data_IF_178191321855
#
_entry.id   IF_178191321855
#
_cell.length_a   1.000
_cell.length_b   1.000
_cell.length_c   1.000
_cell.angle_alpha   90.00
_cell.angle_beta   90.00
_cell.angle_gamma   90.00
#
_symmetry.space_group_name_H-M   'P 1'
#
loop_
_entity.id
_entity.type
_entity.pdbx_description
1 polymer ?
#
# COMPACT_ATOMS: atom_id res chain seq x y z
N UNK A 1 -6.85 6.80 -10.49
CA UNK A 1 -7.93 7.09 -9.38
C UNK A 1 -7.56 5.93 -8.17
N UNK A 2 -7.70 4.72 -8.58
CA UNK A 2 -7.60 3.31 -6.93
C UNK A 2 -6.25 3.49 -7.13
N UNK A 3 -5.30 3.35 -8.28
CA UNK A 3 -4.20 3.32 -8.00
C UNK A 3 -3.52 4.34 -6.75
N UNK A 4 -3.77 5.47 -6.50
CA UNK A 4 -3.31 6.82 -6.36
C UNK A 4 -3.18 6.57 -4.44
N UNK A 5 -4.54 6.14 -4.57
CA UNK A 5 -4.92 5.17 -2.54
C UNK A 5 -3.58 4.48 -2.16
N UNK A 6 -3.20 3.48 -2.91
CA UNK A 6 -2.39 2.69 -2.98
C UNK A 6 -0.52 3.18 -2.84
N UNK A 7 -0.96 4.12 -3.68
CA UNK A 7 0.91 4.87 -4.07
C UNK A 7 0.75 5.55 -2.59
N UNK A 8 -0.48 6.61 -2.16
CA UNK A 8 -0.66 7.35 -1.13
C UNK A 8 -0.02 6.55 0.37
N UNK A 9 -0.79 5.01 0.10
CA UNK A 9 -0.60 4.68 1.42
C UNK A 9 0.74 3.82 1.51
N UNK A 10 1.65 3.86 0.34
CA UNK A 10 2.92 2.89 0.16
C UNK A 10 3.49 4.15 0.87
N UNK A 11 3.55 5.11 0.18
CA UNK A 11 4.28 6.33 0.33
C UNK A 11 4.68 7.15 1.93
N UNK A 12 3.11 6.79 2.96
CA UNK A 12 3.20 6.96 4.26
C UNK A 12 3.88 5.64 4.49
N UNK A 13 4.06 4.61 4.60
CA UNK A 13 4.73 3.74 4.95
C UNK A 13 5.83 4.00 4.96
N UNK A 14 6.27 4.20 3.95
CA UNK A 14 8.05 4.78 3.76
C UNK A 14 8.47 6.05 4.45
N UNK A 15 7.42 7.18 4.41
CA UNK A 15 8.03 8.36 5.22
C UNK A 15 8.15 7.91 7.15
N UNK A 16 7.22 7.54 7.34
CA UNK A 16 7.24 6.60 8.98
C UNK A 16 8.75 5.91 9.02
N UNK A 17 9.13 4.90 7.93
CA UNK A 17 10.43 4.10 8.15
C UNK A 17 11.45 5.23 7.37
N UNK A 18 11.05 6.41 7.41
CA UNK A 18 12.52 7.04 6.67
C UNK A 18 12.96 6.84 5.35
N UNK A 19 12.26 5.58 4.61
CA UNK A 19 12.60 5.15 3.28
C UNK A 19 12.72 5.98 2.13
N UNK A 20 11.94 7.04 2.23
CA UNK A 20 11.05 7.40 0.65
C UNK A 20 12.56 7.40 -0.35
N UNK A 21 13.36 7.84 -0.19
CA UNK A 21 15.02 7.82 -0.94
C UNK A 21 15.49 6.84 -1.29
N UNK A 22 14.65 5.31 -0.86
CA UNK A 22 15.04 4.22 -1.16
C UNK A 22 14.29 3.39 -2.12
N UNK A 23 13.02 4.04 -2.04
CA UNK A 23 11.89 2.94 -2.39
C UNK A 23 11.21 3.95 -3.86
N UNK A 24 10.99 3.57 -5.28
CA UNK A 24 10.53 3.81 -6.45
C UNK A 24 9.06 2.62 -6.70
N UNK A 25 7.79 3.14 -6.78
CA UNK A 25 6.45 2.61 -6.33
C UNK A 25 6.04 2.67 -8.06
N UNK A 26 5.78 1.83 -8.70
CA UNK A 26 5.18 1.19 -10.03
C UNK A 26 3.95 1.11 -10.04
N UNK A 27 2.73 1.75 -10.56
CA UNK A 27 1.69 1.23 -10.87
C UNK A 27 1.39 0.31 -11.73
N UNK A 28 0.53 -0.72 -11.37
CA UNK A 28 0.49 -1.65 -12.63
C UNK A 28 -1.01 -1.88 -12.93
N UNK A 29 -1.76 -1.17 -12.44
CA UNK A 29 -3.82 -0.81 -12.78
C UNK A 29 -4.25 -2.37 -12.26
N UNK A 30 -4.85 -3.28 -12.80
CA UNK A 30 -5.72 -4.30 -12.61
C UNK A 30 -4.73 -5.28 -11.52
N UNK A 31 -5.23 -5.58 -10.84
CA UNK A 31 -4.62 -6.68 -9.42
C UNK A 31 -4.23 -7.87 -9.90
N UNK A 32 -4.50 -7.97 -10.72
CA UNK A 32 -4.04 -9.77 -12.09
C UNK A 32 -2.48 -9.40 -12.16
N UNK A 33 -2.29 -8.12 -12.87
CA UNK A 33 -0.80 -7.72 -12.97
C UNK A 33 0.38 -7.93 -12.19
N UNK A 34 -0.23 -7.88 -11.06
CA UNK A 34 0.87 -8.01 -9.80
C UNK A 34 1.49 -9.62 -10.28
N UNK A 35 0.30 -10.59 -10.35
CA UNK A 35 0.53 -12.09 -10.82
C UNK A 35 1.91 -12.42 -11.84
N UNK A 36 1.41 -11.03 -12.84
CA UNK A 36 1.89 -11.65 -14.27
C UNK A 36 3.42 -10.62 -14.54
N UNK A 37 3.61 -9.98 -13.66
CA UNK A 37 4.70 -9.46 -13.39
C UNK A 37 5.17 -10.00 -12.73
N UNK A 38 5.07 -10.56 -11.42
CA UNK A 38 5.50 -11.64 -10.63
C UNK A 38 6.32 -13.29 -11.33
N UNK A 39 5.29 -13.58 -12.11
CA UNK A 39 5.19 -14.51 -13.46
C UNK A 39 6.89 -14.50 -14.03
N UNK A 40 6.39 -12.86 -14.64
CA UNK A 40 7.65 -12.56 -15.40
C UNK A 40 9.09 -12.39 -15.22
N UNK A 41 9.08 -11.64 -13.56
CA UNK A 41 10.40 -11.87 -13.13
C UNK A 41 11.05 -12.88 -12.78
N UNK A 42 10.03 -13.89 -12.13
CA UNK A 42 11.32 -15.43 -12.29
C UNK A 42 11.41 -15.76 -13.08
N UNK A 43 10.57 -16.13 -14.34
CA UNK A 43 10.84 -16.85 -15.61
C UNK A 43 11.79 -16.46 -16.27
N UNK A 44 12.72 -15.13 -15.93
CA UNK A 44 13.58 -14.03 -16.67
C UNK A 44 15.17 -14.56 -15.60
N UNK A 45 14.45 -15.25 -14.20
CA UNK A 45 15.71 -15.48 -12.96
C UNK A 45 16.12 -13.95 -13.24
N UNK A 46 15.46 -13.03 -13.05
CA UNK A 46 15.22 -11.85 -11.89
C UNK A 46 15.85 -11.63 -10.30
N UNK A 47 16.47 -10.99 -9.62
CA UNK A 47 16.17 -10.66 -8.60
C UNK A 47 14.97 -10.47 -7.66
N UNK A 48 14.45 -10.85 -6.72
CA UNK A 48 13.33 -10.63 -6.15
C UNK A 48 13.88 -9.85 -4.68
N UNK A 49 14.82 -9.59 -4.68
CA UNK A 49 14.89 -9.67 -2.97
C UNK A 49 14.78 -8.06 -2.56
N UNK A 50 14.88 -7.03 -3.71
CA UNK A 50 14.66 -5.91 -3.95
C UNK A 50 12.84 -5.60 -4.57
N UNK A 51 12.55 -6.41 -4.89
CA UNK A 51 11.09 -6.10 -5.44
C UNK A 51 9.96 -6.49 -4.57
N UNK A 52 8.70 -5.92 -4.06
CA UNK A 52 7.84 -6.02 -3.76
C UNK A 52 6.43 -5.55 -4.43
N UNK A 53 5.57 -6.80 -4.80
CA UNK A 53 4.35 -6.49 -5.62
C UNK A 53 3.60 -6.31 -4.04
N UNK A 54 2.34 -5.51 -4.61
CA UNK A 54 1.75 -4.56 -3.52
C UNK A 54 -0.11 -4.89 -3.55
N UNK A 55 -0.81 -5.76 -3.02
CA UNK A 55 -2.32 -5.36 -3.56
C UNK A 55 -2.72 -4.40 -2.79
N UNK A 56 -4.27 -4.26 -2.91
CA UNK A 56 -5.23 -3.24 -2.13
C UNK A 56 -5.43 -3.63 -1.19
N UNK A 57 -5.92 -5.57 -1.34
CA UNK A 57 -6.57 -6.70 0.05
C UNK A 57 -7.99 -6.47 -0.35
N UNK A 58 -8.54 -6.09 -1.42
CA UNK A 58 -10.24 -6.05 -1.47
C UNK A 58 -10.47 -7.73 -2.86
N UNK A 59 -9.59 -7.73 -3.85
CA UNK A 59 -9.07 -8.87 -4.07
C UNK A 59 -8.15 -9.91 -4.40
N UNK A 60 -8.17 -11.10 -4.38
CA UNK A 60 -7.37 -12.31 -4.11
C UNK A 60 -6.72 -12.12 -2.79
N UNK A 61 -7.50 -11.58 -1.80
CA UNK A 61 -7.33 -11.42 0.03
C UNK A 61 -7.08 -12.46 0.57
N UNK A 62 -7.13 -13.77 0.21
CA UNK A 62 -6.93 -15.05 0.47
C UNK A 62 -5.85 -15.86 -0.07
N UNK A 63 -4.43 -16.97 0.65
CA UNK A 63 -3.88 -17.64 -0.56
C UNK A 63 -4.42 -18.48 -0.90
N UNK A 64 -5.59 -19.25 -1.31
CA UNK A 64 -5.95 -19.80 -2.18
C UNK A 64 -6.23 -19.07 -3.44
N UNK A 65 -6.68 -17.97 -3.36
CA UNK A 65 -7.36 -16.87 -4.34
C UNK A 65 -5.84 -16.41 -5.07
N UNK A 66 -5.13 -16.24 -4.07
CA UNK A 66 -3.46 -15.87 -5.04
C UNK A 66 -2.72 -17.16 -5.41
N UNK A 67 -2.72 -18.15 -5.03
CA UNK A 67 -2.54 -19.59 -5.33
C UNK A 67 -3.20 -19.92 -6.84
N UNK A 68 -4.61 -19.60 -6.78
CA UNK A 68 -5.37 -19.53 -7.66
C UNK A 68 -4.68 -18.58 -9.11
N UNK A 69 -4.57 -18.00 -8.62
CA UNK A 69 -4.08 -16.48 -9.79
C UNK A 69 -2.60 -17.11 -10.49
N UNK A 70 -1.86 -17.31 -9.60
CA UNK A 70 -0.78 -17.84 -10.12
C UNK A 70 -0.45 -19.25 -10.88
N UNK A 71 -1.87 -19.86 -10.32
CA UNK A 71 -1.69 -21.09 -11.33
C UNK A 71 -1.88 -20.48 -12.97
N UNK A 72 -2.96 -19.45 -13.05
CA UNK A 72 -3.06 -18.96 -14.73
C UNK A 72 -1.95 -18.29 -14.84
N UNK A 73 -1.31 -17.84 -14.15
CA UNK A 73 -0.04 -17.18 -15.58
C UNK A 73 1.13 -18.01 -15.66
N UNK A 74 1.15 -19.23 -14.80
CA UNK A 74 2.05 -19.83 -14.47
C UNK A 74 1.85 -21.59 -15.71
N UNK A 75 1.55 -21.41 -16.77
CA UNK A 75 1.05 -22.47 -17.98
C UNK A 75 1.78 -23.47 -17.94
N UNK A 76 1.76 -24.53 -17.58
CA UNK A 76 2.71 -25.65 -17.87
C UNK A 76 2.61 -26.40 -16.72
N UNK A 77 3.03 -28.15 -16.95
CA UNK A 77 2.93 -29.16 -16.40
C UNK A 77 4.53 -29.78 -15.44
N UNK A 78 5.43 -28.80 -15.98
CA UNK A 78 7.33 -29.55 -15.89
C UNK A 78 7.60 -28.75 -15.16
N UNK A 79 8.36 -30.13 -14.26
CA UNK A 79 9.01 -29.77 -12.92
C UNK A 79 9.34 -28.39 -12.94
N UNK A 80 10.08 -27.40 -13.80
CA UNK A 80 10.43 -25.76 -13.52
C UNK A 80 9.04 -25.29 -13.32
N UNK A 81 7.74 -25.57 -13.53
CA UNK A 81 6.88 -24.64 -13.78
C UNK A 81 6.44 -24.86 -12.42
N UNK A 82 6.64 -26.03 -11.13
CA UNK A 82 6.07 -26.31 -9.81
C UNK A 82 7.11 -25.50 -9.15
N UNK A 83 8.38 -25.44 -9.93
CA UNK A 83 9.78 -24.75 -8.73
C UNK A 83 9.29 -23.27 -8.69
N UNK A 84 8.81 -22.34 -10.24
CA UNK A 84 8.49 -20.91 -10.60
C UNK A 84 7.16 -20.88 -9.14
N UNK A 85 6.23 -21.74 -9.40
CA UNK A 85 4.87 -21.45 -8.34
C UNK A 85 5.50 -21.63 -6.89
N UNK A 86 6.60 -22.32 -6.63
CA UNK A 86 7.16 -22.46 -5.49
C UNK A 86 7.58 -21.28 -4.79
N UNK A 87 8.67 -20.89 -6.03
CA UNK A 87 9.24 -19.56 -5.61
C UNK A 87 8.41 -18.37 -5.33
N UNK A 88 6.82 -17.98 -6.08
CA UNK A 88 6.10 -17.23 -6.18
C UNK A 88 5.39 -17.21 -5.32
N UNK A 89 4.91 -18.42 -4.09
CA UNK A 89 4.22 -18.47 -3.12
C UNK A 89 4.74 -17.35 -1.81
N UNK A 90 4.02 -16.54 -1.04
CA UNK A 90 3.92 -15.30 -0.20
C UNK A 90 4.77 -14.18 -0.98
N UNK A 91 4.91 -14.31 -2.10
CA UNK A 91 5.79 -12.92 -3.14
C UNK A 91 5.34 -11.89 -3.21
N UNK A 92 3.76 -12.25 -2.62
CA UNK A 92 2.89 -10.59 -3.43
C UNK A 92 1.98 -10.64 -1.75
N UNK A 93 2.58 -9.34 -1.22
CA UNK A 93 1.73 -8.71 -0.57
C UNK A 93 0.33 -7.93 -0.26
N UNK A 94 -0.60 -7.69 0.42
CA UNK A 94 -1.06 -6.83 0.58
C UNK A 94 -1.83 -5.84 1.87
N UNK A 95 -2.56 -5.05 1.68
CA UNK A 95 -3.35 -4.33 2.79
C UNK A 95 -4.11 -5.18 3.78
N UNK A 96 -4.72 -4.97 4.68
CA UNK A 96 -4.81 -5.78 5.78
C UNK A 96 -6.58 -5.58 6.09
N UNK A 97 -7.49 -5.72 4.82
CA UNK A 97 -8.84 -4.98 5.19
C UNK A 97 -9.75 -6.25 5.87
N UNK A 98 -10.71 -5.69 6.36
CA UNK A 98 -11.66 -6.59 6.85
C UNK A 98 -12.60 -7.22 6.00
N UNK A 99 -13.22 -8.41 6.30
CA UNK A 99 -13.76 -9.03 5.08
C UNK A 99 -15.01 -8.11 4.16
N UNK A 100 -14.91 -8.11 2.94
CA UNK A 100 -15.61 -7.42 2.55
C UNK A 100 -15.81 -5.76 1.82
N UNK A 101 -14.56 -5.42 2.57
CA UNK A 101 -14.87 -3.92 3.06
C UNK A 101 -13.33 -3.35 2.17
N UNK A 102 -13.90 -2.37 1.13
CA UNK A 102 -12.74 -2.00 0.27
C UNK A 102 -11.96 -0.64 0.65
N UNK A 103 -10.49 -0.46 0.04
CA UNK A 103 -9.71 0.23 0.93
C UNK A 103 -9.83 1.98 1.49
N UNK A 104 -10.76 2.34 0.53
CA UNK A 104 -11.53 3.52 0.37
C UNK A 104 -12.34 3.36 2.16
N UNK A 105 -13.12 2.92 1.60
CA UNK A 105 -14.17 2.29 3.04
C UNK A 105 -13.15 2.51 4.50
N UNK A 106 -12.30 1.50 4.41
CA UNK A 106 -11.36 1.54 5.65
C UNK A 106 -10.79 2.53 6.19
N UNK A 107 -10.09 3.37 5.08
CA UNK A 107 -9.52 4.43 5.74
C UNK A 107 -10.37 5.52 6.18
N UNK A 108 -11.72 5.66 5.17
CA UNK A 108 -12.65 6.45 6.23
C UNK A 108 -13.50 6.20 7.30
N UNK A 109 -12.83 4.87 7.33
CA UNK A 109 -13.01 4.46 8.90
C UNK A 109 -12.72 4.95 9.83
N UNK A 110 -11.28 4.46 9.61
CA UNK A 110 -9.82 4.75 10.08
C UNK A 110 -9.77 6.57 10.51
N UNK A 111 -10.37 7.65 9.88
CA UNK A 111 -10.19 8.68 10.09
C UNK A 111 -11.14 9.37 10.52
N UNK A 112 -12.59 8.89 10.68
CA UNK A 112 -13.55 9.16 11.23
C UNK A 112 -13.66 8.95 12.96
N UNK A 113 -12.90 8.15 13.21
CA UNK A 113 -12.47 6.68 14.53
C UNK A 113 -11.72 7.34 14.93
N UNK A 114 -10.59 7.99 14.37
CA UNK A 114 -8.90 8.11 15.15
C UNK A 114 -9.10 9.10 16.58
N UNK A 115 -8.57 9.26 17.57
CA UNK A 115 -8.50 9.80 18.74
C UNK A 115 -7.86 11.10 18.14
N UNK A 116 -8.96 12.06 18.71
CA UNK A 116 -8.95 13.37 18.66
C UNK A 116 -7.88 14.23 20.01
N UNK A 117 -7.51 13.67 20.50
CA UNK A 117 -6.15 13.80 21.44
C UNK A 117 -4.79 14.63 20.42
N UNK A 118 -4.62 15.75 20.72
CA UNK A 118 -3.70 16.49 20.25
C UNK A 118 -3.42 16.68 18.26
N UNK A 119 -4.73 16.79 17.53
CA UNK A 119 -4.96 16.87 16.06
C UNK A 119 -4.97 18.37 16.33
N UNK A 120 -4.29 19.54 15.36
CA UNK A 120 -4.23 20.39 15.07
C UNK A 120 -6.16 20.42 14.15
N UNK A 121 -6.34 21.95 14.23
CA UNK A 121 -7.51 22.17 13.29
C UNK A 121 -7.71 21.63 11.91
N UNK A 122 -6.65 21.81 10.74
CA UNK A 122 -6.48 21.08 9.49
C UNK A 122 -7.26 19.62 9.77
N UNK A 123 -6.69 18.69 10.64
CA UNK A 123 -7.21 17.74 10.51
C UNK A 123 -8.60 17.08 10.99
N UNK A 124 -9.06 18.09 11.99
CA UNK A 124 -10.78 18.66 12.56
C UNK A 124 -11.51 19.13 11.43
N UNK A 125 -11.00 19.76 10.54
CA UNK A 125 -12.03 19.78 9.14
C UNK A 125 -11.89 18.59 8.15
N UNK A 126 -10.84 18.05 8.01
CA UNK A 126 -10.63 16.74 7.24
C UNK A 126 -11.64 15.63 8.01
N UNK A 127 -11.62 15.46 9.37
CA UNK A 127 -12.58 14.59 10.25
C UNK A 127 -14.51 14.65 9.97
N UNK A 128 -14.40 16.59 10.22
CA UNK A 128 -16.04 16.42 10.02
C UNK A 128 -16.26 16.80 8.37
N UNK A 129 -15.24 17.13 7.45
CA UNK A 129 -16.09 16.67 6.00
C UNK A 129 -16.19 15.35 5.98
N UNK A 130 -15.01 14.65 6.55
CA UNK A 130 -15.38 12.78 6.46
C UNK A 130 -17.16 12.11 7.06
N UNK A 131 -17.18 13.14 8.58
CA UNK A 131 -18.76 12.45 8.94
C UNK A 131 -19.70 12.84 8.72
N UNK A 132 -19.75 13.71 7.74
CA UNK A 132 -21.26 14.14 6.95
C UNK A 132 -21.14 13.73 5.79
N UNK A 133 -20.07 12.54 5.15
CA UNK A 133 -20.32 11.49 4.39
C UNK A 133 -21.16 10.14 5.22
N UNK A 134 -22.43 10.03 4.97
CA UNK A 134 -23.19 9.08 5.88
C UNK A 134 -23.10 8.11 5.04
N UNK A 135 -23.63 7.55 3.66
CA UNK A 135 -23.16 6.53 2.39
C UNK A 135 -23.29 7.06 1.30
N UNK A 136 -22.16 6.11 0.62
CA UNK A 136 -21.82 6.43 -0.23
C UNK A 136 -21.60 5.03 -1.31
N UNK A 137 -22.35 5.00 -2.18
CA UNK A 137 -22.68 4.07 -3.47
C UNK A 137 -21.64 3.47 -4.18
N UNK A 138 -20.55 4.45 -4.16
CA UNK A 138 -19.03 4.04 -4.84
C UNK A 138 -18.23 4.68 -3.65
N UNK A 139 -17.52 3.39 -3.30
CA UNK A 139 -16.53 3.18 -2.40
C UNK A 139 -15.09 4.51 -2.78
N UNK A 140 -15.03 4.58 -4.00
CA UNK A 140 -14.16 5.22 -4.35
C UNK A 140 -14.46 6.98 -4.16
N UNK A 141 -16.11 7.34 -3.80
CA UNK A 141 -15.96 8.54 -3.57
C UNK A 141 -15.79 8.57 -2.12
N UNK A 142 -15.64 7.87 -1.45
CA UNK A 142 -15.32 8.23 0.20
C UNK A 142 -14.37 9.35 0.36
N UNK A 143 -13.36 9.02 -0.21
CA UNK A 143 -11.92 10.28 0.06
C UNK A 143 -12.38 11.40 -1.17
N UNK A 144 -12.76 11.04 -2.59
CA UNK A 144 -12.62 12.48 -3.78
C UNK A 144 -14.03 13.10 -2.93
N UNK A 145 -14.99 13.06 -2.40
CA UNK A 145 -16.07 13.79 -1.72
C UNK A 145 -15.39 14.85 -0.52
N UNK A 146 -14.55 14.04 -0.09
CA UNK A 146 -13.69 14.82 1.31
C UNK A 146 -12.77 16.16 0.77
N UNK A 147 -12.12 15.30 0.01
CA UNK A 147 -11.32 16.34 -0.83
C UNK A 147 -11.79 17.51 -2.11
N UNK A 148 -13.10 17.39 -2.43
CA UNK A 148 -13.87 17.97 -3.02
C UNK A 148 -14.32 19.27 -2.04
N UNK A 149 -15.17 18.65 -1.33
CA UNK A 149 -15.80 19.56 0.09
C UNK A 149 -14.94 20.57 0.87
N UNK A 150 -13.41 20.21 0.78
CA UNK A 150 -12.41 21.02 1.47
C UNK A 150 -11.82 21.85 0.44
N UNK A 151 -12.35 21.66 -1.08
CA UNK A 151 -11.32 22.24 -2.33
C UNK A 151 -9.69 21.74 -2.33
N UNK A 152 -9.07 20.51 -1.85
CA UNK A 152 -8.06 20.13 -1.99
C UNK A 152 -8.17 19.60 -3.51
N UNK A 153 -6.56 19.55 -3.76
CA UNK A 153 -6.58 18.96 -5.03
C UNK A 153 -6.12 16.93 -4.56
N UNK A 154 -6.13 16.35 -5.10
CA UNK A 154 -6.53 14.83 -4.98
C UNK A 154 -4.76 14.42 -4.17
N UNK A 155 -3.57 14.57 -4.79
CA UNK A 155 -2.47 14.87 -4.41
C UNK A 155 -1.89 14.77 -2.46
N UNK A 156 -2.56 16.60 -2.57
CA UNK A 156 -1.65 16.70 -0.93
C UNK A 156 -2.89 16.26 -0.25
N UNK A 157 -4.01 15.96 -0.81
CA UNK A 157 -5.35 15.60 -0.04
C UNK A 157 -5.32 14.10 0.90
N UNK A 158 -4.84 13.20 -0.58
CA UNK A 158 -4.38 11.84 -0.06
C UNK A 158 -3.46 11.91 1.10
N UNK A 159 -2.44 13.05 0.72
CA UNK A 159 -1.04 12.72 2.09
C UNK A 159 -1.55 13.42 3.15
N UNK A 160 -2.67 14.14 3.33
CA UNK A 160 -3.07 14.84 4.91
C UNK A 160 -3.89 13.41 5.35
N UNK A 161 -4.66 12.61 4.55
CA UNK A 161 -5.75 11.88 4.89
C UNK A 161 -4.75 10.43 5.50
N UNK A 162 -3.65 10.38 4.48
CA UNK A 162 -2.49 9.05 4.94
C UNK A 162 -2.26 9.44 6.38
N UNK A 163 -1.80 10.59 6.73
CA UNK A 163 -0.70 11.05 7.52
C UNK A 163 -1.97 10.73 8.85
N UNK A 164 -2.97 11.41 8.32
CA UNK A 164 -4.30 11.03 9.79
C UNK A 164 -4.89 9.77 10.14
N UNK A 165 -4.91 9.34 8.95
CA UNK A 165 -5.50 7.42 9.41
C UNK A 165 -4.06 6.87 9.78
N UNK A 166 -3.12 7.21 9.69
CA UNK A 166 -1.86 6.51 10.17
C UNK A 166 -1.77 6.62 12.28
N UNK A 167 -2.72 7.65 12.49
CA UNK A 167 -3.06 7.95 13.98
C UNK A 167 -3.69 7.30 14.41
N UNK A 168 -4.80 6.44 13.43
CA UNK A 168 -5.52 5.52 14.34
C UNK A 168 -4.43 4.45 14.77
N UNK A 169 -5.18 3.88 15.62
CA UNK A 169 -4.62 2.18 16.53
C UNK A 169 -4.47 1.43 15.94
N UNK A 170 -6.01 1.10 14.69
CA UNK A 170 -5.42 0.04 13.82
C UNK A 170 -4.58 0.28 12.43
N UNK A 171 -4.03 1.21 12.33
CA UNK A 171 -3.20 1.36 10.62
C UNK A 171 -2.25 0.71 11.03
N UNK A 172 -1.74 0.36 12.08
CA UNK A 172 -0.46 -0.95 11.95
C UNK A 172 -0.74 -1.93 11.58
N UNK A 173 -2.12 -2.31 11.70
CA UNK A 173 -2.67 -3.82 11.47
C UNK A 173 -3.04 -3.90 9.92
N UNK A 174 -3.39 -2.65 9.56
CA UNK A 174 -3.83 -2.55 7.80
C UNK A 174 -2.59 -2.50 7.03
N UNK A 175 -1.09 -2.46 7.53
CA UNK A 175 -0.10 -2.01 7.03
C UNK A 175 0.58 -3.19 7.61
N UNK A 176 0.79 -4.05 7.95
CA UNK A 176 1.38 -5.02 8.30
C UNK A 176 2.38 -5.61 7.18
N UNK A 177 1.81 -6.08 6.42
CA UNK A 177 2.08 -7.12 5.68
C UNK A 177 3.51 -6.98 4.84
N UNK A 178 2.91 -4.99 4.79
CA UNK A 178 3.83 -4.60 3.22
C UNK A 178 5.15 -4.22 4.39
N UNK A 179 4.67 -3.27 5.89
CA UNK A 179 6.02 -2.68 6.61
C UNK A 179 6.13 -4.30 7.06
N UNK A 180 6.20 -4.85 7.33
CA UNK A 180 6.92 -6.05 8.10
C UNK A 180 7.89 -6.77 6.68
N UNK A 181 7.69 -6.90 5.63
CA UNK A 181 8.62 -7.03 4.32
C UNK A 181 9.84 -5.79 4.20
N UNK A 182 8.39 -4.45 4.58
CA UNK A 182 9.78 -3.57 3.40
C UNK A 182 11.31 -3.28 4.91
N UNK A 183 10.58 -3.27 6.14
CA UNK A 183 11.68 -2.78 6.94
C UNK A 183 12.77 -3.23 7.80
N UNK A 184 13.08 -4.54 7.23
CA UNK A 184 14.70 -5.20 7.29
C UNK A 184 15.09 -4.88 6.15
N UNK A 185 14.76 -4.56 4.42
CA UNK A 185 15.21 -4.59 3.36
C UNK A 185 15.48 -3.05 3.49
N UNK A 186 14.54 -2.19 3.90
CA UNK A 186 15.15 -0.49 4.01
C UNK A 186 16.49 -0.33 5.00
N UNK A 187 16.37 -1.37 6.06
CA UNK A 187 17.52 -1.27 7.00
C UNK A 187 18.56 -1.70 6.62
N UNK A 188 18.50 -2.47 5.95
CA UNK A 188 19.61 -3.62 4.89
C UNK A 188 20.21 -2.09 4.01
N UNK A 189 19.34 -1.57 3.56
CA UNK A 189 20.21 -0.45 2.52
C UNK A 189 20.59 0.49 2.90
N UNK A 190 20.04 1.14 4.27
CA UNK A 190 20.28 2.44 5.12
C UNK A 190 21.83 1.62 5.15
N UNK A 191 22.34 0.97 5.96
CA UNK A 191 22.98 0.26 6.25
C UNK A 191 24.48 0.38 5.33
N UNK A 192 24.07 0.09 4.15
CA UNK A 192 24.83 -0.15 2.97
C UNK A 192 25.30 0.99 2.39
N UNK A 193 24.35 2.23 2.10
CA UNK A 193 24.03 3.35 1.60
C UNK A 193 23.98 4.46 2.82
N UNK A 194 25.17 4.75 3.77
CA UNK A 194 24.98 5.69 4.52
C UNK A 194 24.75 6.87 3.72
N UNK A 195 24.34 7.89 4.75
CA UNK A 195 23.53 8.90 3.61
C UNK A 195 24.89 9.67 3.43
N UNK A 196 24.69 10.30 2.21
CA UNK A 196 26.08 11.18 1.17
C UNK A 196 26.60 11.40 2.44
N UNK A 197 27.77 11.89 2.28
CA UNK A 197 29.04 12.35 3.51
C UNK A 197 28.61 13.97 3.54
N UNK A 198 28.25 13.97 4.37
CA UNK A 198 28.27 15.62 4.75
C UNK A 198 29.88 16.09 4.17
N UNK A 199 29.97 16.44 3.38
CA UNK A 199 30.89 17.42 2.80
C UNK A 199 30.91 18.66 3.72
N UNK A 200 32.03 18.35 4.69
CA UNK A 200 32.08 19.55 5.58
C UNK A 200 32.20 20.76 5.10
N UNK A 201 31.08 22.30 5.01
CA UNK A 201 31.65 23.40 4.70
C UNK A 201 32.16 23.75 5.90
N UNK A 202 33.64 24.41 5.61
CA UNK A 202 34.49 25.57 6.24
C UNK A 202 33.64 26.57 5.88
#
# INVERSE_FOLDING_TARGET
MEDDLAVAIINKICSSLKASRYVKIFKFGAASNAFTLLASTLIRGDNLSDKLYILDGDKYSTENEKKAALDKVFTGTESRTYELKAAAEGKIKQFNLPNGVKPEQYIHYLITNVPLDGLGGEYLEIIEAARDIRVELDAHNYISNILTKLGIDRPSGLTRVMDLASRHPEWHQYVSEVTDWLQPVVSDLMERLPENDTVDIT
#
